data_IF_465752314749
#
_entry.id   IF_465752314749
#
_cell.length_a   1.000
_cell.length_b   1.000
_cell.length_c   1.000
_cell.angle_alpha   90.00
_cell.angle_beta   90.00
_cell.angle_gamma   90.00
#
_symmetry.space_group_name_H-M   'P 1'
#
loop_
_entity.id
_entity.type
_entity.pdbx_description
1 polymer ?
#
# COMPACT_ATOMS: atom_id res chain seq x y z
N UNK A 1 7.04 4.14 -19.86
CA UNK A 1 7.21 2.58 -18.76
C UNK A 1 6.11 2.87 -18.27
N UNK A 2 5.43 1.28 -18.17
CA UNK A 2 3.94 0.80 -17.40
C UNK A 2 4.41 0.88 -16.24
N UNK A 3 3.09 1.88 -15.24
CA UNK A 3 3.37 1.63 -14.03
C UNK A 3 2.35 0.15 -13.86
N UNK A 4 3.09 -0.44 -13.09
CA UNK A 4 2.14 -1.67 -12.52
C UNK A 4 1.50 -1.32 -11.08
N UNK A 5 0.17 -0.53 -11.68
CA UNK A 5 -0.29 -0.14 -10.15
C UNK A 5 -0.93 -0.89 -9.26
N UNK A 6 -0.78 -1.20 -7.95
CA UNK A 6 -1.58 -2.20 -6.72
C UNK A 6 -2.26 -1.21 -5.74
N UNK A 7 -3.66 -1.71 -6.33
CA UNK A 7 -4.48 -1.09 -5.93
C UNK A 7 -5.22 -1.41 -4.57
N UNK A 8 -5.71 -0.81 -3.40
CA UNK A 8 -6.30 -0.93 -2.31
C UNK A 8 -7.90 -0.92 -2.99
N UNK A 9 -8.45 -1.69 -3.21
CA UNK A 9 -9.98 -2.39 -3.79
C UNK A 9 -11.12 -2.42 -2.64
N UNK A 10 -11.76 -1.60 -2.50
CA UNK A 10 -13.24 -1.60 -1.48
C UNK A 10 -14.02 -2.36 -2.11
N UNK A 11 -14.38 -3.60 -1.56
CA UNK A 11 -15.10 -4.72 -2.07
C UNK A 11 -16.81 -3.87 -1.40
N UNK A 12 -18.03 -5.36 -2.32
CA UNK A 12 -19.24 -4.86 -1.74
C UNK A 12 -19.56 -4.98 -0.31
N UNK A 13 -19.09 -5.86 0.57
CA UNK A 13 -19.16 -6.57 1.47
C UNK A 13 -18.25 -5.39 2.35
N UNK A 14 -17.66 -4.65 2.38
CA UNK A 14 -17.04 -3.43 3.18
C UNK A 14 -15.24 -3.63 3.68
N UNK A 15 -15.21 -5.29 2.97
CA UNK A 15 -13.40 -5.50 2.54
C UNK A 15 -12.64 -4.68 2.38
N UNK A 16 -11.60 -3.69 2.37
CA UNK A 16 -10.53 -3.82 1.61
C UNK A 16 -9.09 -4.74 1.24
N UNK A 17 -9.20 -4.94 -0.03
CA UNK A 17 -8.40 -5.64 -0.61
C UNK A 17 -7.05 -5.47 -1.04
N UNK A 18 -5.63 -5.78 -1.61
CA UNK A 18 -4.46 -5.44 -2.14
C UNK A 18 -4.79 -6.42 -3.80
N UNK A 19 -5.54 -5.69 -4.56
CA UNK A 19 -5.49 -6.07 -5.73
C UNK A 19 -4.02 -6.31 -6.95
N UNK A 20 -3.11 -6.74 -7.37
CA UNK A 20 -2.47 -6.93 -8.63
C UNK A 20 -1.10 -8.10 -7.99
N UNK A 21 -0.17 -7.69 -8.77
CA UNK A 21 0.68 -8.40 -8.68
C UNK A 21 1.91 -7.40 -7.30
N UNK A 22 2.49 -7.91 -6.34
CA UNK A 22 3.07 -6.85 -5.67
C UNK A 22 4.45 -6.17 -6.04
N UNK A 23 4.15 -5.04 -6.98
CA UNK A 23 4.94 -4.40 -7.33
C UNK A 23 6.63 -3.96 -7.03
N UNK A 24 7.59 -3.11 -7.61
CA UNK A 24 8.47 -2.64 -6.89
C UNK A 24 8.37 -1.34 -6.83
N UNK A 25 7.31 -0.52 -6.90
CA UNK A 25 6.74 0.66 -6.32
C UNK A 25 5.59 0.64 -6.50
N UNK A 26 4.66 1.49 -5.43
CA UNK A 26 3.55 1.73 -5.60
C UNK A 26 2.72 3.02 -4.91
N UNK A 27 2.02 3.47 -5.46
CA UNK A 27 0.76 4.61 -4.33
C UNK A 27 -0.38 4.14 -4.15
N UNK A 28 -0.41 4.77 -2.72
CA UNK A 28 -1.38 3.94 -1.97
C UNK A 28 -2.26 5.54 -1.72
N UNK A 29 -3.87 5.45 -1.83
CA UNK A 29 -4.17 6.58 -0.91
C UNK A 29 -4.32 6.65 0.55
N UNK A 30 -4.13 7.18 0.89
CA UNK A 30 -3.67 7.90 2.55
C UNK A 30 -5.01 7.20 3.52
N UNK A 31 -6.08 7.32 2.92
CA UNK A 31 -7.04 7.10 3.69
C UNK A 31 -7.59 6.11 3.48
N UNK A 32 -6.77 4.94 2.41
CA UNK A 32 -7.44 3.30 2.56
C UNK A 32 -6.31 3.01 3.69
N UNK A 33 -5.07 3.33 4.00
CA UNK A 33 -4.30 3.02 4.84
C UNK A 33 -4.63 3.26 6.40
N UNK A 34 -5.25 4.40 6.42
CA UNK A 34 -6.34 4.68 7.75
C UNK A 34 -7.65 3.75 8.20
N UNK A 35 -7.67 3.20 7.08
CA UNK A 35 -9.08 2.34 6.98
C UNK A 35 -9.02 0.68 7.29
N UNK A 36 -7.30 0.25 6.96
CA UNK A 36 -6.85 -0.81 6.55
C UNK A 36 -6.94 -1.60 8.09
N UNK A 37 -7.36 -3.03 7.95
CA UNK A 37 -6.83 -3.80 8.93
C UNK A 37 -5.20 -3.71 9.47
N UNK A 38 -5.31 -3.54 10.68
CA UNK A 38 -3.66 -3.55 11.26
C UNK A 38 -2.83 -5.45 11.55
N UNK A 39 -3.68 -5.52 10.84
CA UNK A 39 -3.80 -7.72 10.66
C UNK A 39 -3.11 -7.73 9.22
N UNK A 40 -3.48 -6.87 7.94
CA UNK A 40 -2.69 -6.61 6.60
C UNK A 40 -1.98 -6.04 6.60
N UNK A 41 -2.17 -4.57 7.11
CA UNK A 41 -0.74 -3.36 6.98
C UNK A 41 -0.77 -3.13 8.59
N UNK A 42 0.26 -3.06 8.04
CA UNK A 42 1.35 -2.67 9.78
C UNK A 42 2.35 -0.92 9.30
N UNK A 43 2.14 0.10 9.93
CA UNK A 43 2.88 0.73 9.64
C UNK A 43 3.79 1.30 10.98
N UNK A 44 5.14 1.46 10.50
CA UNK A 44 6.09 1.75 12.01
C UNK A 44 6.11 3.42 11.75
N UNK A 45 6.79 3.58 12.64
CA UNK A 45 7.00 4.86 13.26
C UNK A 45 7.49 6.03 12.13
N UNK A 46 8.55 5.23 11.37
CA UNK A 46 9.31 5.94 10.08
C UNK A 46 8.23 6.09 8.84
N UNK A 47 6.85 5.28 8.88
CA UNK A 47 5.52 5.77 8.12
C UNK A 47 6.12 4.65 6.97
N UNK A 48 6.64 3.58 7.32
CA UNK A 48 6.54 1.91 6.15
C UNK A 48 5.53 1.63 6.67
N UNK A 49 5.47 0.76 5.29
CA UNK A 49 4.83 -0.15 5.43
C UNK A 49 4.91 -1.77 5.82
N UNK A 50 3.98 -2.37 6.41
CA UNK A 50 4.24 -4.01 5.99
C UNK A 50 2.90 -4.52 5.57
N UNK A 51 3.25 -5.11 4.64
CA UNK A 51 1.50 -6.01 4.11
C UNK A 51 2.08 -7.30 4.57
N UNK A 52 0.57 -8.19 4.88
CA UNK A 52 0.70 -9.32 5.12
C UNK A 52 -0.54 -9.99 4.29
N UNK A 53 0.14 -10.60 3.37
CA UNK A 53 -0.66 -11.38 2.49
C UNK A 53 -0.75 -12.78 2.71
N UNK A 54 -1.75 -13.96 2.19
CA UNK A 54 -1.95 -15.62 2.78
C UNK A 54 -0.53 -16.23 2.66
N UNK A 55 0.19 -15.76 1.58
CA UNK A 55 1.59 -16.61 1.41
C UNK A 55 3.01 -15.43 1.33
N UNK A 56 2.57 -14.53 1.56
CA UNK A 56 3.84 -13.84 1.99
C UNK A 56 3.88 -11.91 2.76
N UNK A 57 4.90 -11.81 2.99
CA UNK A 57 5.04 -10.47 4.26
C UNK A 57 5.88 -9.86 3.07
N UNK A 58 5.84 -8.50 2.64
CA UNK A 58 6.05 -7.89 1.81
C UNK A 58 6.25 -6.19 2.87
N UNK A 59 7.25 -5.47 2.37
CA UNK A 59 8.00 -4.96 3.36
C UNK A 59 8.21 -3.33 2.02
N UNK A 60 7.61 -2.64 2.17
CA UNK A 60 7.90 -1.13 1.50
C UNK A 60 8.16 0.38 2.25
N UNK A 61 9.11 0.81 1.76
CA UNK A 61 9.73 1.65 2.64
C UNK A 61 8.90 2.98 1.93
N UNK A 62 8.42 4.11 2.59
CA UNK A 62 7.61 5.09 2.24
C UNK A 62 9.00 6.51 1.81
N UNK A 63 8.14 6.74 0.61
CA UNK A 63 8.92 7.75 -0.68
C UNK A 63 8.64 9.17 0.04
N UNK A 64 7.19 9.28 -0.22
CA UNK A 64 7.01 10.48 0.03
C UNK A 64 5.02 10.67 -0.16
N UNK A 65 4.92 11.75 -0.05
CA UNK A 65 3.57 12.32 -1.21
C UNK A 65 3.86 12.17 -2.52
N UNK A 66 2.78 11.85 -3.42
CA UNK A 66 3.25 11.73 -4.81
C UNK A 66 2.59 13.59 -5.35
N UNK A 67 3.66 14.02 -6.51
CA UNK A 67 3.66 14.96 -7.08
C UNK A 67 2.61 15.29 -7.23
N UNK A 68 1.87 16.49 -7.11
CA UNK A 68 0.57 17.00 -7.41
C UNK A 68 -0.41 16.43 -6.40
N UNK A 69 -0.46 15.16 -6.00
CA UNK A 69 -1.73 14.81 -5.21
C UNK A 69 -1.41 14.30 -3.93
N UNK A 70 -1.10 15.23 -2.48
CA UNK A 70 -0.66 14.73 -1.20
C UNK A 70 -1.86 13.67 -0.23
N UNK A 71 -2.88 13.42 -0.82
CA UNK A 71 -3.52 12.32 -0.91
C UNK A 71 -3.07 10.97 -1.50
N UNK A 72 -1.90 10.71 -2.05
CA UNK A 72 -1.48 9.60 -2.40
C UNK A 72 0.04 9.72 -1.83
N UNK A 73 0.33 8.34 -1.13
CA UNK A 73 1.91 7.96 -1.09
C UNK A 73 2.19 7.32 -1.44
N UNK A 74 3.45 7.51 -2.29
CA UNK A 74 5.03 6.65 -3.31
C UNK A 74 5.48 5.72 -1.92
N UNK A 75 5.40 4.34 -2.10
CA UNK A 75 6.10 3.13 -1.81
C UNK A 75 7.11 2.55 -2.93
N UNK A 76 8.25 2.45 -1.94
CA UNK A 76 9.29 1.50 -2.65
C UNK A 76 9.88 0.02 -2.08
N UNK A 77 9.23 -1.12 -3.03
CA UNK A 77 9.67 -2.36 -2.14
C UNK A 77 10.80 -2.39 -1.49
N UNK A 78 11.37 -2.78 -0.17
CA UNK A 78 12.45 -3.83 0.13
C UNK A 78 12.87 -4.50 -0.07
N UNK A 79 13.65 -5.45 -0.79
CA UNK A 79 14.45 -6.55 -1.17
C UNK A 79 14.58 -7.16 0.22
#
# INVERSE_FOLDING_TARGET
MSWQEMVLQRHENGTVSLVGEAPQRMRVARELLDEADSAFVTLNDSGDIMLTLTNAVLWYRRVGPVDGDPRQIEFERVG
#
